data_IF_871261506562
#
_entry.id   IF_871261506562
#
_cell.length_a   1.000
_cell.length_b   1.000
_cell.length_c   1.000
_cell.angle_alpha   90.00
_cell.angle_beta   90.00
_cell.angle_gamma   90.00
#
_symmetry.space_group_name_H-M   'P 1'
#
loop_
_entity.id
_entity.type
_entity.pdbx_description
1 polymer ?
#
# COMPACT_ATOMS: atom_id res chain seq x y z
N UNK A 1 8.40 -3.37 -20.13
CA UNK A 1 7.19 -3.38 -20.06
C UNK A 1 5.94 -2.47 -20.35
N UNK A 2 4.43 -2.90 -21.08
CA UNK A 2 3.71 -2.12 -21.48
C UNK A 2 3.08 -1.87 -19.76
N UNK A 3 2.34 -0.53 -19.94
CA UNK A 3 1.95 0.08 -18.92
C UNK A 3 0.35 -0.43 -18.77
N UNK A 4 0.05 -0.76 -17.43
CA UNK A 4 -1.44 -1.45 -17.60
C UNK A 4 -2.53 -0.92 -17.77
N UNK A 5 -2.68 0.20 -18.29
CA UNK A 5 -3.54 1.14 -18.60
C UNK A 5 -4.06 1.10 -20.23
N UNK A 6 -3.07 1.28 -20.55
CA UNK A 6 -2.63 1.27 -22.30
C UNK A 6 -3.03 0.01 -22.67
N UNK A 7 -2.73 -1.24 -21.91
CA UNK A 7 -2.95 -2.79 -21.88
C UNK A 7 -4.39 -2.64 -21.83
N UNK A 8 -4.83 -2.37 -20.66
CA UNK A 8 -6.29 -2.53 -20.17
C UNK A 8 -7.24 -2.32 -21.47
N UNK A 9 -7.42 -0.78 -22.23
CA UNK A 9 -7.61 0.23 -22.76
C UNK A 9 -7.45 -0.52 -24.32
N UNK A 10 -6.36 -1.05 -24.52
CA UNK A 10 -6.30 -1.74 -25.95
C UNK A 10 -7.18 -2.96 -26.17
N UNK A 11 -6.90 -3.93 -24.59
CA UNK A 11 -8.24 -4.95 -24.59
C UNK A 11 -9.80 -4.88 -24.46
N UNK A 12 -9.89 -3.58 -23.94
CA UNK A 12 -11.41 -3.02 -24.21
C UNK A 12 -11.61 -2.59 -25.42
N UNK A 13 -11.02 -2.44 -26.38
CA UNK A 13 -11.50 -2.02 -27.98
C UNK A 13 -11.22 -2.82 -28.56
N UNK A 14 -10.40 -4.18 -28.76
CA UNK A 14 -10.18 -4.88 -29.18
C UNK A 14 -11.00 -6.14 -29.23
N UNK A 15 -11.71 -6.79 -27.72
CA UNK A 15 -12.71 -7.45 -27.54
C UNK A 15 -13.83 -7.27 -27.47
N UNK A 16 -14.71 -6.24 -27.28
CA UNK A 16 -15.87 -5.61 -27.13
C UNK A 16 -16.24 -4.65 -27.67
N UNK A 17 -17.87 -4.84 -28.56
CA UNK A 17 -18.09 -3.79 -29.06
C UNK A 17 -18.96 -2.30 -28.68
N UNK A 18 -17.57 -1.61 -27.96
CA UNK A 18 -17.99 -0.11 -27.25
C UNK A 18 -18.75 0.52 -28.35
N UNK A 19 -19.26 1.28 -27.89
CA UNK A 19 -20.21 2.56 -28.90
C UNK A 19 -19.66 3.45 -28.04
N UNK A 20 -18.49 3.36 -26.91
CA UNK A 20 -18.06 4.63 -25.63
C UNK A 20 -16.65 4.81 -26.02
N UNK A 21 -16.17 5.82 -25.71
CA UNK A 21 -14.78 6.16 -25.75
C UNK A 21 -14.17 5.64 -24.73
N UNK A 22 -13.04 5.27 -24.60
CA UNK A 22 -11.90 4.80 -23.86
C UNK A 22 -10.89 5.93 -23.52
N UNK A 23 -10.83 6.07 -22.38
CA UNK A 23 -9.22 7.26 -22.32
C UNK A 23 -8.35 6.79 -21.29
N UNK A 24 -7.17 6.14 -22.00
CA UNK A 24 -6.18 5.76 -21.10
C UNK A 24 -5.27 6.63 -20.15
N UNK A 25 -5.24 6.74 -19.10
CA UNK A 25 -4.72 7.57 -18.58
C UNK A 25 -3.54 7.04 -17.68
N UNK A 26 -2.07 7.29 -18.04
CA UNK A 26 -0.85 6.90 -17.12
C UNK A 26 -0.76 7.71 -15.67
N UNK A 27 -0.77 7.29 -14.52
CA UNK A 27 -1.06 8.15 -13.27
C UNK A 27 -0.50 7.37 -12.09
N UNK A 28 0.25 7.78 -11.42
CA UNK A 28 1.10 7.27 -10.21
C UNK A 28 -0.07 8.06 -9.23
N UNK A 29 -0.61 7.18 -8.32
CA UNK A 29 -1.98 7.77 -7.32
C UNK A 29 -1.09 8.43 -6.20
N UNK A 30 -0.02 8.04 -6.01
CA UNK A 30 0.99 8.48 -4.78
C UNK A 30 1.25 9.85 -5.07
N UNK A 31 1.77 10.07 -6.20
CA UNK A 31 2.87 11.12 -6.52
C UNK A 31 1.96 12.11 -7.34
N UNK A 32 0.55 11.79 -7.92
CA UNK A 32 0.18 12.42 -8.91
C UNK A 32 -1.76 13.23 -8.53
N UNK A 33 -1.67 12.80 -7.50
CA UNK A 33 -2.92 13.17 -6.66
C UNK A 33 -3.98 14.55 -7.33
N UNK A 34 -3.07 15.53 -7.73
CA UNK A 34 -4.30 16.70 -8.30
C UNK A 34 -4.39 16.62 -9.60
N UNK A 35 -3.50 15.31 -10.22
CA UNK A 35 -4.28 14.61 -11.48
C UNK A 35 -5.51 14.25 -10.92
N UNK A 36 -5.85 13.42 -10.29
CA UNK A 36 -6.77 12.79 -10.39
C UNK A 36 -8.06 13.38 -9.78
N UNK A 37 -7.61 14.61 -8.66
CA UNK A 37 -8.45 15.70 -8.71
C UNK A 37 -9.15 16.62 -9.61
N UNK A 38 -8.17 16.69 -10.38
CA UNK A 38 -8.60 17.25 -12.13
C UNK A 38 -9.50 16.06 -12.75
N UNK A 39 -9.28 15.46 -12.92
CA UNK A 39 -9.95 14.67 -13.60
C UNK A 39 -11.49 13.97 -12.71
N UNK A 40 -11.69 13.93 -11.26
CA UNK A 40 -12.93 13.19 -10.75
C UNK A 40 -13.79 14.58 -11.00
N UNK A 41 -12.87 16.08 -11.15
CA UNK A 41 -13.97 17.14 -11.33
C UNK A 41 -15.54 17.22 -12.70
N UNK A 42 -14.78 16.38 -14.04
CA UNK A 42 -15.01 15.95 -14.94
C UNK A 42 -15.93 14.52 -15.42
N UNK A 43 -16.02 13.77 -14.15
CA UNK A 43 -16.85 12.50 -13.72
C UNK A 43 -17.96 13.07 -13.15
N UNK A 44 -18.86 11.37 -13.40
CA UNK A 44 -20.41 11.70 -13.14
C UNK A 44 -20.37 10.78 -11.83
N UNK A 45 -19.57 9.68 -11.83
CA UNK A 45 -19.10 8.52 -11.29
C UNK A 45 -17.43 8.04 -10.82
N UNK A 46 -17.21 7.71 -9.71
CA UNK A 46 -16.33 7.18 -9.64
C UNK A 46 -16.21 5.76 -9.18
N UNK A 47 -15.02 4.86 -9.68
CA UNK A 47 -15.09 3.25 -9.43
C UNK A 47 -13.43 3.12 -9.23
N UNK A 48 -13.70 3.33 -7.85
CA UNK A 48 -12.05 3.37 -7.32
C UNK A 48 -11.76 1.50 -7.38
N UNK A 49 -10.50 1.28 -7.53
CA UNK A 49 -10.09 -0.04 -7.77
C UNK A 49 -8.42 0.39 -7.12
N UNK A 50 -8.00 1.48 -6.59
CA UNK A 50 -6.52 1.55 -6.09
C UNK A 50 -6.09 0.51 -4.58
N UNK A 51 -5.08 -0.06 -5.29
CA UNK A 51 -5.26 -1.21 -4.36
C UNK A 51 -3.53 -0.35 -3.69
N UNK A 52 -3.36 0.54 -3.07
CA UNK A 52 -2.51 1.21 -1.86
C UNK A 52 -2.55 1.52 -0.63
N UNK A 53 -3.82 0.86 0.05
CA UNK A 53 -3.84 0.45 1.17
C UNK A 53 -5.42 1.61 1.67
N UNK A 54 -6.09 1.19 2.77
CA UNK A 54 -7.52 2.08 3.63
C UNK A 54 -6.95 3.50 2.98
N UNK A 55 -6.01 3.88 3.35
CA UNK A 55 -6.01 5.56 3.61
C UNK A 55 -6.23 6.45 2.13
N UNK A 56 -6.30 5.62 1.16
CA UNK A 56 -6.42 5.91 -0.05
C UNK A 56 -7.87 5.56 -0.50
N UNK A 57 -8.55 5.00 0.06
CA UNK A 57 -9.97 4.94 0.27
C UNK A 57 -10.59 5.86 0.71
N UNK A 58 -10.21 6.85 1.84
CA UNK A 58 -10.58 7.60 2.47
C UNK A 58 -10.32 8.93 2.22
N UNK A 59 -9.29 9.22 1.44
CA UNK A 59 -8.98 10.36 0.59
C UNK A 59 -10.29 10.28 -0.94
N UNK A 60 -10.01 9.31 -1.60
CA UNK A 60 -11.05 8.67 -2.53
C UNK A 60 -12.61 9.71 -2.45
N UNK A 61 -12.85 8.59 -1.45
CA UNK A 61 -14.24 9.27 -0.57
C UNK A 61 -14.35 10.46 -0.40
N UNK A 62 -13.41 11.16 0.41
CA UNK A 62 -13.58 12.43 0.52
C UNK A 62 -13.87 13.23 -0.41
N UNK A 63 -13.14 12.64 -1.47
CA UNK A 63 -13.05 13.51 -2.47
C UNK A 63 -14.48 13.47 -3.34
N UNK A 64 -14.85 12.23 -3.59
CA UNK A 64 -16.59 12.20 -3.65
C UNK A 64 -17.32 12.81 -3.24
N UNK A 65 -17.38 12.99 -1.98
CA UNK A 65 -18.23 13.83 -1.08
C UNK A 65 -17.83 15.11 -1.05
N UNK A 66 -17.07 15.79 -1.27
CA UNK A 66 -16.83 17.29 -1.71
C UNK A 66 -17.05 17.44 -2.84
N UNK A 67 -16.97 16.37 -3.90
CA UNK A 67 -17.57 16.58 -5.48
C UNK A 67 -19.27 16.17 -5.84
N UNK A 68 -19.83 15.50 -4.66
CA UNK A 68 -21.32 15.07 -4.91
C UNK A 68 -21.33 13.80 -5.51
N UNK A 69 -20.17 13.25 -6.11
CA UNK A 69 -19.91 11.95 -7.10
C UNK A 69 -20.68 10.85 -6.24
N UNK A 70 -21.07 9.49 -7.10
CA UNK A 70 -21.09 8.59 -6.72
C UNK A 70 -20.25 7.59 -6.84
N UNK A 71 -19.59 6.73 -5.25
CA UNK A 71 -18.47 5.93 -5.35
C UNK A 71 -18.79 5.11 -5.19
N UNK A 72 -17.97 3.89 -6.20
CA UNK A 72 -18.04 2.29 -6.29
C UNK A 72 -16.76 2.00 -5.41
N UNK A 73 -16.23 1.19 -4.72
CA UNK A 73 -15.12 0.63 -3.87
C UNK A 73 -15.52 -0.90 -4.68
N UNK A 74 -13.87 -1.36 -4.90
CA UNK A 74 -13.84 -2.60 -5.52
C UNK A 74 -12.69 -2.96 -4.85
N UNK A 75 -13.17 -4.18 -4.07
CA UNK A 75 -11.93 -4.71 -2.89
C UNK A 75 -11.85 -6.38 -3.24
N UNK A 76 -10.92 -6.59 -3.05
CA UNK A 76 -10.55 -8.06 -2.87
C UNK A 76 -9.24 -8.48 -1.66
N UNK A 77 -9.32 -9.87 -1.25
CA UNK A 77 -8.77 -10.27 -0.39
C UNK A 77 -8.53 -11.79 -0.10
N UNK A 78 -7.74 -12.13 -0.58
CA UNK A 78 -7.63 -13.83 -0.75
C UNK A 78 -8.47 -14.25 -1.89
N UNK A 79 -9.56 -15.15 -1.53
CA UNK A 79 -10.90 -15.26 -2.20
C UNK A 79 -12.12 -14.53 -2.06
N UNK A 80 -11.96 -13.72 -0.81
CA UNK A 80 -13.09 -12.93 -0.94
C UNK A 80 -13.19 -11.43 -1.96
N UNK A 81 -14.11 -10.63 -2.14
CA UNK A 81 -14.55 -9.58 -3.18
C UNK A 81 -15.54 -9.18 -2.52
N UNK A 82 -15.45 -7.99 -2.00
CA UNK A 82 -16.60 -6.64 -1.74
C UNK A 82 -16.35 -5.86 -2.71
N UNK A 83 -17.56 -5.39 -2.54
CA UNK A 83 -18.04 -4.36 -3.92
C UNK A 83 -19.09 -3.32 -2.96
N UNK A 84 -18.65 -2.37 -2.81
CA UNK A 84 -19.64 -1.13 -1.95
C UNK A 84 -19.73 0.46 -2.66
N UNK A 85 -20.87 1.01 -2.59
CA UNK A 85 -21.51 1.96 -3.33
C UNK A 85 -22.03 3.12 -2.59
N UNK A 86 -21.36 4.43 -2.60
CA UNK A 86 -21.97 5.34 -1.72
C UNK A 86 -22.31 6.70 -2.95
N UNK A 87 -23.11 6.82 -2.15
CA UNK A 87 -24.21 7.66 -3.12
C UNK A 87 -23.03 9.49 -2.97
N UNK A 88 -22.14 9.98 -2.76
CA UNK A 88 -21.14 11.10 -2.48
C UNK A 88 -22.26 12.24 -1.95
N UNK A 89 -23.41 12.00 -1.59
CA UNK A 89 -23.89 12.96 -0.64
C UNK A 89 -23.48 13.24 0.77
N UNK A 90 -23.41 15.14 0.85
CA UNK A 90 -22.95 14.86 2.29
C UNK A 90 -23.66 14.54 3.71
N UNK A 91 -24.99 14.15 3.75
CA UNK A 91 -25.57 13.69 4.56
C UNK A 91 -25.68 12.33 4.89
N UNK A 92 -25.08 11.25 3.59
CA UNK A 92 -25.39 9.99 3.44
C UNK A 92 -24.50 9.32 4.25
N UNK A 93 -24.38 8.49 4.47
CA UNK A 93 -23.18 7.34 5.74
C UNK A 93 -21.98 7.04 4.06
N UNK A 94 -21.08 7.07 4.29
CA UNK A 94 -19.73 6.56 3.91
C UNK A 94 -19.31 5.45 4.03
N UNK A 95 -17.74 4.67 3.44
CA UNK A 95 -17.11 3.74 3.76
C UNK A 95 -16.76 3.62 4.95
N UNK A 96 -16.53 5.03 5.88
CA UNK A 96 -15.72 5.15 7.03
C UNK A 96 -16.27 5.71 7.89
N UNK A 97 -18.02 6.04 7.74
CA UNK A 97 -18.99 6.52 8.76
C UNK A 97 -19.44 5.41 10.01
N UNK A 98 -18.92 4.23 9.43
CA UNK A 98 -19.31 3.00 10.61
C UNK A 98 -17.65 2.53 11.07
N UNK A 99 -16.81 2.83 10.75
CA UNK A 99 -15.14 2.39 11.11
C UNK A 99 -14.19 3.99 11.46
N UNK A 100 -14.19 3.76 12.62
CA UNK A 100 -12.92 4.63 12.85
C UNK A 100 -11.90 4.51 12.43
N UNK A 101 -11.01 5.73 12.05
CA UNK A 101 -9.95 5.77 11.72
C UNK A 101 -8.61 5.10 12.32
N UNK A 102 -9.02 5.33 13.76
CA UNK A 102 -8.86 4.38 14.73
C UNK A 102 -8.95 2.67 14.48
N UNK A 103 -9.78 2.69 14.61
CA UNK A 103 -10.21 0.87 13.88
C UNK A 103 -9.70 0.27 13.15
N UNK A 104 -9.39 1.30 12.29
CA UNK A 104 -8.50 1.17 10.50
C UNK A 104 -7.04 1.11 11.18
N UNK A 105 -7.03 1.94 11.99
CA UNK A 105 -4.91 1.72 12.15
C UNK A 105 -5.24 0.62 12.92
N UNK A 106 -5.76 0.29 13.87
CA UNK A 106 -5.82 -0.99 14.93
C UNK A 106 -6.00 -2.57 14.23
N UNK A 107 -6.64 -2.28 12.83
CA UNK A 107 -6.38 -3.35 12.22
C UNK A 107 -5.24 -3.46 11.31
N UNK A 108 -4.68 -2.46 11.51
CA UNK A 108 -2.62 -2.36 10.81
C UNK A 108 -1.99 -3.13 12.36
N UNK A 109 -2.14 -2.45 13.19
CA UNK A 109 -1.23 -2.89 14.45
C UNK A 109 -1.68 -4.69 14.46
N UNK A 110 -3.25 -4.91 14.33
CA UNK A 110 -3.42 -6.22 14.50
C UNK A 110 -2.65 -7.50 13.08
N UNK A 111 -2.52 -6.51 12.16
CA UNK A 111 -1.54 -6.95 10.90
C UNK A 111 -0.23 -7.25 11.37
N UNK A 112 0.22 -5.98 12.09
CA UNK A 112 1.96 -6.02 12.66
C UNK A 112 2.22 -7.39 13.89
N UNK A 113 1.25 -7.00 14.73
CA UNK A 113 1.45 -8.28 16.18
C UNK A 113 0.61 -9.32 16.32
N UNK A 114 -0.42 -9.58 15.17
CA UNK A 114 -0.44 -10.85 14.94
C UNK A 114 0.44 -12.29 14.89
N UNK A 115 -0.08 -13.55 15.13
CA UNK A 115 0.72 -14.98 14.93
C UNK A 115 1.24 -14.76 13.51
N UNK A 116 1.75 -14.67 12.97
CA UNK A 116 2.65 -14.75 11.56
C UNK A 116 2.30 -13.36 11.01
N UNK A 117 2.52 -12.37 11.79
CA UNK A 117 2.58 -10.97 11.53
C UNK A 117 3.61 -10.64 11.10
N UNK A 118 3.96 -9.15 10.71
CA UNK A 118 5.10 -8.64 10.23
C UNK A 118 6.43 -8.66 12.02
N UNK A 119 5.86 -8.22 12.89
CA UNK A 119 6.78 -7.93 14.13
C UNK A 119 7.07 -9.68 14.34
N UNK A 120 6.26 -10.33 14.36
CA UNK A 120 6.54 -12.18 14.98
C UNK A 120 7.19 -12.32 13.75
N UNK A 121 7.76 -12.38 12.54
CA UNK A 121 7.85 -12.60 11.62
C UNK A 121 9.43 -12.13 11.18
N UNK A 122 9.49 -10.76 11.72
CA UNK A 122 10.70 -10.19 11.83
C UNK A 122 11.80 -10.80 12.81
N UNK A 123 10.91 -10.98 14.28
CA UNK A 123 11.71 -11.36 15.46
C UNK A 123 12.16 -12.61 15.26
N UNK A 124 11.54 -13.76 14.68
CA UNK A 124 11.66 -15.14 14.29
C UNK A 124 13.12 -15.15 13.45
N UNK A 125 13.00 -14.02 11.98
CA UNK A 125 14.38 -14.02 11.01
C UNK A 125 15.33 -13.46 11.94
N UNK A 126 15.54 -12.85 12.91
CA UNK A 126 16.28 -11.91 13.97
C UNK A 126 16.81 -13.13 14.81
N UNK A 127 15.75 -14.28 15.57
CA UNK A 127 16.70 -15.13 15.93
C UNK A 127 17.13 -16.46 15.52
N UNK A 128 16.43 -16.70 14.06
CA UNK A 128 17.60 -17.37 13.02
C UNK A 128 18.92 -16.69 12.89
N UNK A 129 19.05 -15.47 12.52
CA UNK A 129 20.24 -14.47 12.61
C UNK A 129 21.03 -15.03 13.74
N UNK A 130 20.81 -14.83 14.83
CA UNK A 130 21.61 -15.02 15.80
C UNK A 130 21.61 -16.76 16.33
N UNK A 131 20.99 -17.49 15.97
CA UNK A 131 21.46 -19.11 15.39
C UNK A 131 22.95 -19.38 14.81
N UNK A 132 22.56 -18.55 13.72
CA UNK A 132 23.89 -18.74 12.40
C UNK A 132 25.17 -17.73 13.36
N UNK A 133 25.47 -17.03 14.69
CA UNK A 133 26.39 -16.54 15.03
C UNK A 133 26.73 -15.11 14.48
N UNK A 134 25.52 -14.62 13.84
CA UNK A 134 25.83 -13.36 12.78
C UNK A 134 25.21 -12.11 13.77
N UNK A 135 25.27 -12.18 14.79
CA UNK A 135 24.28 -11.34 15.60
C UNK A 135 24.59 -11.61 17.14
N UNK A 136 25.99 -11.07 18.14
CA UNK A 136 26.28 -11.55 19.63
C UNK A 136 25.22 -10.81 20.21
N UNK A 137 23.95 -10.86 21.05
CA UNK A 137 23.01 -10.18 22.02
C UNK A 137 22.47 -8.72 22.03
N UNK A 138 22.48 -8.74 20.58
CA UNK A 138 21.81 -7.18 20.11
C UNK A 138 20.00 -7.50 20.67
N UNK A 139 19.46 -6.28 21.55
CA UNK A 139 18.34 -6.55 21.68
C UNK A 139 16.91 -6.15 20.60
N UNK A 140 16.37 -6.72 20.40
CA UNK A 140 14.89 -6.02 19.21
C UNK A 140 15.19 -4.69 18.87
N UNK A 141 15.22 -4.13 19.75
CA UNK A 141 15.71 -2.26 19.56
C UNK A 141 17.06 -2.61 19.24
N UNK A 142 17.93 -2.89 19.05
CA UNK A 142 19.21 -2.60 18.56
C UNK A 142 19.47 -3.82 16.98
N UNK A 143 18.24 -4.28 16.18
CA UNK A 143 18.16 -4.92 14.91
C UNK A 143 19.04 -3.97 13.60
N UNK A 144 20.01 -4.11 13.59
CA UNK A 144 20.82 -3.03 12.74
C UNK A 144 19.84 -3.36 10.87
N UNK A 145 20.20 -1.97 10.16
CA UNK A 145 19.98 -1.90 8.80
C UNK A 145 20.54 -3.06 8.02
N UNK A 146 21.01 -3.67 7.98
CA UNK A 146 21.36 -4.72 7.14
C UNK A 146 20.26 -5.83 7.44
N UNK A 147 20.48 -6.51 8.45
CA UNK A 147 19.15 -7.31 9.13
C UNK A 147 17.77 -7.28 8.86
N UNK A 148 17.15 -5.88 9.14
CA UNK A 148 15.93 -5.25 8.18
C UNK A 148 16.24 -5.23 6.73
N UNK A 149 16.96 -5.37 5.79
CA UNK A 149 17.33 -4.89 4.92
C UNK A 149 16.86 -6.52 3.89
N UNK A 150 17.87 -8.02 4.62
CA UNK A 150 17.82 -8.88 4.23
C UNK A 150 16.67 -9.77 4.63
N UNK A 151 15.82 -9.12 6.11
CA UNK A 151 14.55 -9.37 6.28
C UNK A 151 13.56 -8.75 5.16
N UNK A 152 13.70 -7.79 4.84
CA UNK A 152 12.29 -7.22 3.72
C UNK A 152 12.96 -8.03 2.71
N UNK A 153 14.33 -8.33 1.93
CA UNK A 153 14.83 -9.32 0.79
C UNK A 153 13.98 -10.17 0.66
N UNK A 154 13.74 -11.38 2.00
CA UNK A 154 13.31 -12.46 2.18
C UNK A 154 12.06 -12.53 2.26
N UNK A 155 11.43 -11.71 3.06
CA UNK A 155 9.89 -11.89 3.93
C UNK A 155 9.10 -11.54 2.32
N UNK A 156 7.68 -13.02 2.31
CA UNK A 156 6.89 -12.92 1.25
C UNK A 156 5.98 -11.88 1.23
N UNK A 157 5.78 -11.28 2.20
CA UNK A 157 5.12 -9.81 2.30
C UNK A 157 5.91 -8.66 1.06
N UNK A 158 7.26 -8.73 1.53
CA UNK A 158 8.34 -7.45 1.54
C UNK A 158 9.03 -7.95 -0.48
N UNK A 159 8.28 -8.80 -1.04
CA UNK A 159 9.55 -9.07 -2.16
C UNK A 159 9.39 -8.24 -3.42
N UNK A 160 10.41 -7.28 -3.04
CA UNK A 160 10.44 -6.38 -4.28
C UNK A 160 11.29 -7.13 -5.16
N UNK A 161 10.95 -7.46 -5.99
CA UNK A 161 11.15 -8.86 -7.37
C UNK A 161 12.50 -7.72 -7.96
N UNK A 162 13.59 -7.72 -8.41
CA UNK A 162 14.65 -7.40 -8.80
C UNK A 162 16.43 -7.29 -8.42
N UNK A 163 16.36 -7.78 -7.50
CA UNK A 163 17.89 -6.86 -6.69
C UNK A 163 17.41 -6.63 -5.37
N UNK A 164 18.22 -7.18 -3.93
CA UNK A 164 17.13 -6.77 -2.54
C UNK A 164 17.17 -5.59 -2.64
N UNK A 165 16.09 -4.68 -1.84
CA UNK A 165 16.31 -3.59 -1.04
C UNK A 165 17.89 -3.64 -0.89
N UNK A 166 18.68 -2.65 -1.16
CA UNK A 166 19.74 -2.14 -0.72
C UNK A 166 20.05 -1.51 0.33
N UNK A 167 20.82 -2.01 1.28
CA UNK A 167 21.01 -1.09 3.03
C UNK A 167 21.11 0.17 2.96
N UNK A 168 21.50 0.79 1.51
CA UNK A 168 21.71 2.23 1.64
C UNK A 168 20.14 2.89 1.62
N UNK A 169 19.06 1.89 0.83
CA UNK A 169 17.87 2.68 0.62
C UNK A 169 17.16 2.24 2.23
N UNK A 170 17.77 1.45 3.10
CA UNK A 170 16.79 0.94 4.32
C UNK A 170 17.51 2.31 5.52
N UNK A 171 18.55 2.41 5.24
CA UNK A 171 18.97 3.76 5.89
C UNK A 171 18.65 4.78 6.00
N UNK A 172 18.64 5.46 4.50
CA UNK A 172 17.54 6.38 3.83
C UNK A 172 16.21 6.99 4.88
N UNK A 173 15.88 5.22 4.93
CA UNK A 173 14.27 5.31 5.36
C UNK A 173 14.21 5.46 6.85
N UNK A 174 15.13 5.07 7.38
CA UNK A 174 15.30 5.21 8.91
C UNK A 174 15.46 6.52 9.19
N UNK A 175 16.50 6.69 8.88
CA UNK A 175 17.31 8.12 8.87
C UNK A 175 15.92 9.48 8.55
N UNK A 176 15.10 9.58 7.65
CA UNK A 176 13.62 10.00 7.57
C UNK A 176 12.75 10.04 8.79
N UNK A 177 12.73 8.81 9.46
CA UNK A 177 12.09 8.23 10.34
C UNK A 177 12.48 8.77 11.54
N UNK A 178 13.31 9.48 11.83
CA UNK A 178 14.41 10.34 13.09
C UNK A 178 14.82 8.75 13.96
N UNK A 179 14.79 7.76 13.24
CA UNK A 179 15.40 6.41 13.82
C UNK A 179 17.42 6.12 13.40
N UNK A 180 18.00 7.37 13.84
CA UNK A 180 19.54 8.02 13.68
C UNK A 180 20.33 6.48 14.30
N UNK A 181 20.26 6.49 15.33
CA UNK A 181 20.85 5.33 16.09
C UNK A 181 21.58 4.17 15.25
N UNK A 182 20.99 3.40 13.98
CA UNK A 182 21.98 2.69 13.26
C UNK A 182 23.04 2.56 12.83
N UNK A 183 24.08 2.91 13.72
CA UNK A 183 25.27 2.87 12.54
C UNK A 183 26.22 1.58 12.19
N UNK A 184 26.58 1.50 10.51
CA UNK A 184 26.65 0.33 9.73
C UNK A 184 27.92 0.03 10.56
N UNK A 185 27.98 -1.10 11.20
CA UNK A 185 28.73 -1.98 11.67
C UNK A 185 29.42 -2.73 10.56
N UNK A 186 30.56 -2.23 9.85
CA UNK A 186 31.45 -2.72 8.99
C UNK A 186 31.61 -4.35 9.99
N UNK A 187 30.92 -5.31 9.46
CA UNK A 187 31.86 -6.81 9.20
C UNK A 187 32.58 -7.01 8.24
N UNK A 188 34.71 -6.62 8.66
CA UNK A 188 34.96 -7.23 8.23
C UNK A 188 35.62 -8.72 7.72
#
# INVERSE_FOLDING_TARGET
GLRKVDVAAHSLREHHSLRSEVEAVHCDAVLEWPKIVALAKEATVVFNGIDVGVMWDYCVNSLCKELGLPLVCGQSFGWKFMAEMYTGRADAVCAFCHDSTLSTFQANESSICRTGGVSQRLTSFVEECRTDARVEDASLTDIGPEIIADFLAKDHQFRCGGGGLCTDAVCSALALAGLTGFRRTSLE
#
